data_IF_447094087513
#
_entry.id   IF_447094087513
#
_cell.length_a   1.000
_cell.length_b   1.000
_cell.length_c   1.000
_cell.angle_alpha   90.00
_cell.angle_beta   90.00
_cell.angle_gamma   90.00
#
_symmetry.space_group_name_H-M   'P 1'
#
loop_
_entity.id
_entity.type
_entity.pdbx_description
1 polymer ?
#
# COMPACT_ATOMS: atom_id res chain seq x y z
N UNK A 1 59.15 3.21 -36.99
CA UNK A 1 58.32 4.70 -36.89
C UNK A 1 57.03 4.24 -36.71
N UNK A 2 56.56 4.12 -35.30
CA UNK A 2 55.38 3.69 -34.72
C UNK A 2 54.43 5.55 -34.70
N UNK A 3 53.42 5.09 -35.12
CA UNK A 3 52.41 6.29 -35.03
C UNK A 3 51.52 6.60 -33.21
N UNK A 4 51.62 7.71 -32.83
CA UNK A 4 51.16 7.77 -31.50
C UNK A 4 49.45 7.62 -31.51
N UNK A 5 48.82 6.80 -31.54
CA UNK A 5 47.29 6.48 -30.46
C UNK A 5 46.82 7.94 -29.81
N UNK A 6 46.40 8.95 -30.62
CA UNK A 6 45.40 10.15 -29.89
C UNK A 6 44.49 9.92 -29.62
N UNK A 7 44.29 9.41 -28.14
CA UNK A 7 42.49 8.96 -27.66
C UNK A 7 41.86 10.09 -27.36
N UNK A 8 40.91 10.43 -28.23
CA UNK A 8 39.66 11.68 -28.48
C UNK A 8 39.11 11.74 -27.42
N UNK A 9 39.22 12.95 -26.47
CA UNK A 9 38.33 13.02 -24.77
C UNK A 9 37.14 13.04 -25.46
N UNK A 10 35.81 13.30 -26.51
CA UNK A 10 34.68 13.59 -26.80
C UNK A 10 33.71 12.82 -26.52
N UNK A 11 33.91 11.28 -26.54
CA UNK A 11 33.07 10.28 -25.86
C UNK A 11 32.17 10.14 -24.29
N UNK A 12 32.65 10.87 -23.49
CA UNK A 12 32.53 11.00 -22.14
C UNK A 12 31.39 11.95 -21.47
N UNK A 13 30.87 12.89 -22.85
CA UNK A 13 29.88 13.48 -22.61
C UNK A 13 28.49 13.40 -22.94
N UNK A 14 28.21 12.23 -23.88
CA UNK A 14 27.70 11.59 -24.36
C UNK A 14 26.53 10.70 -24.01
N UNK A 15 27.08 9.92 -22.64
CA UNK A 15 26.78 8.94 -22.48
C UNK A 15 25.99 9.26 -21.29
N UNK A 16 25.94 10.26 -20.12
CA UNK A 16 25.24 11.10 -19.40
C UNK A 16 24.06 11.52 -19.47
N UNK A 17 23.83 11.50 -20.84
CA UNK A 17 22.50 11.83 -21.56
C UNK A 17 21.59 10.59 -21.63
N UNK A 18 22.30 9.72 -21.89
CA UNK A 18 21.34 8.56 -22.70
C UNK A 18 20.78 7.66 -21.41
N UNK A 19 21.50 7.60 -20.33
CA UNK A 19 21.02 6.81 -19.35
C UNK A 19 20.23 7.82 -18.44
N UNK A 20 19.67 8.83 -18.30
CA UNK A 20 18.63 9.96 -17.81
C UNK A 20 17.59 9.35 -18.47
N UNK A 21 17.59 9.15 -20.14
CA UNK A 21 16.14 8.78 -20.53
C UNK A 21 15.61 6.99 -20.50
N UNK A 22 16.35 6.65 -19.60
CA UNK A 22 16.26 5.26 -19.43
C UNK A 22 15.76 5.10 -17.67
N UNK A 23 15.65 6.08 -17.11
CA UNK A 23 14.85 5.97 -15.75
C UNK A 23 13.08 5.51 -15.91
N UNK A 24 12.91 4.16 -16.56
CA UNK A 24 11.57 4.25 -16.66
C UNK A 24 10.94 3.68 -14.86
N UNK A 25 9.72 4.83 -14.44
CA UNK A 25 9.39 4.93 -13.57
C UNK A 25 8.64 3.55 -13.22
N UNK A 26 9.09 2.90 -12.32
CA UNK A 26 8.56 1.65 -12.03
C UNK A 26 7.44 2.21 -11.77
N UNK A 27 5.98 2.03 -11.86
CA UNK A 27 4.82 2.08 -11.77
C UNK A 27 5.02 0.85 -11.15
N UNK A 28 4.25 1.39 -9.56
CA UNK A 28 4.29 -0.29 -8.50
C UNK A 28 2.47 -0.29 -8.78
N UNK A 29 2.20 -1.58 -9.57
CA UNK A 29 1.01 -2.13 -10.20
C UNK A 29 0.46 -1.89 -8.32
N UNK A 30 -0.69 -0.63 -8.14
CA UNK A 30 -1.76 -1.80 -6.90
C UNK A 30 -2.08 -2.48 -7.83
N UNK A 31 -2.74 -3.27 -6.99
CA UNK A 31 -3.83 -4.21 -7.04
C UNK A 31 -4.91 -3.59 -7.25
N UNK A 32 -5.86 -3.49 -8.04
CA UNK A 32 -7.12 -2.61 -7.93
C UNK A 32 -7.55 -2.49 -6.78
N UNK A 33 -7.71 -1.68 -5.74
CA UNK A 33 -8.81 -1.06 -4.74
C UNK A 33 -9.66 -2.31 -4.84
N UNK A 34 -9.92 -3.11 -3.53
CA UNK A 34 -11.35 -3.87 -3.70
C UNK A 34 -12.34 -2.84 -3.27
N UNK A 35 -13.26 -3.40 -3.47
CA UNK A 35 -14.79 -2.84 -3.00
C UNK A 35 -14.63 -2.26 -2.06
N UNK A 36 -15.23 -1.09 -1.44
CA UNK A 36 -16.05 -0.56 -0.15
C UNK A 36 -16.36 -0.98 0.37
N UNK A 37 -16.02 -1.60 1.70
CA UNK A 37 -16.85 -2.16 2.97
C UNK A 37 -16.46 -3.81 2.93
N UNK A 38 -15.62 -4.29 2.33
CA UNK A 38 -15.07 -5.58 2.35
C UNK A 38 -14.00 -5.71 3.59
N UNK A 39 -14.06 -6.48 3.90
CA UNK A 39 -12.71 -6.65 4.87
C UNK A 39 -12.28 -8.48 4.20
N UNK A 40 -10.80 -8.10 4.64
CA UNK A 40 -10.06 -9.05 3.33
C UNK A 40 -8.74 -9.05 4.30
N UNK A 41 -8.06 -10.53 4.03
CA UNK A 41 -7.13 -11.07 4.40
C UNK A 41 -5.39 -9.78 3.74
N UNK A 42 -4.53 -10.31 3.77
CA UNK A 42 -3.65 -9.12 3.40
C UNK A 42 -3.34 -9.97 1.53
N UNK A 43 -3.39 -11.35 1.71
CA UNK A 43 -3.43 -12.38 0.55
C UNK A 43 -4.55 -11.79 -0.13
N UNK A 44 -5.32 -11.21 0.00
CA UNK A 44 -6.64 -10.60 -1.01
C UNK A 44 -8.23 -11.51 -0.36
N UNK A 45 -8.22 -12.81 0.25
CA UNK A 45 -8.92 -13.58 0.29
C UNK A 45 -9.95 -12.94 1.36
N UNK A 46 -11.37 -12.74 0.91
CA UNK A 46 -12.32 -12.16 1.34
C UNK A 46 -13.20 -13.10 2.80
N UNK A 47 -12.71 -12.27 3.86
CA UNK A 47 -13.51 -12.55 5.02
C UNK A 47 -14.79 -12.10 4.99
N UNK A 48 -16.04 -13.15 6.18
CA UNK A 48 -16.70 -12.72 6.74
C UNK A 48 -16.67 -12.42 7.58
N UNK A 49 -17.75 -11.34 7.53
CA UNK A 49 -17.96 -10.27 8.78
C UNK A 49 -18.23 -10.71 10.10
N UNK A 50 -19.38 -11.52 9.94
CA UNK A 50 -19.72 -12.37 11.71
C UNK A 50 -18.24 -13.56 12.15
N UNK A 51 -17.66 -13.85 11.57
CA UNK A 51 -16.54 -14.67 11.82
C UNK A 51 -15.26 -13.87 12.43
N UNK A 52 -15.01 -12.73 11.71
CA UNK A 52 -13.95 -11.50 11.77
C UNK A 52 -14.19 -11.10 13.13
N UNK A 53 -15.58 -10.62 13.57
CA UNK A 53 -16.07 -9.63 14.54
C UNK A 53 -16.34 -10.84 15.65
N UNK A 54 -16.24 -12.06 15.75
CA UNK A 54 -16.01 -12.60 16.62
C UNK A 54 -15.11 -12.78 17.22
N UNK A 55 -13.86 -13.09 16.35
CA UNK A 55 -12.51 -13.24 16.43
C UNK A 55 -11.96 -12.09 17.14
N UNK A 56 -11.93 -11.09 16.67
CA UNK A 56 -12.02 -9.49 16.91
C UNK A 56 -12.23 -9.32 18.98
N UNK A 57 -13.26 -9.97 19.07
CA UNK A 57 -13.80 -9.81 20.17
C UNK A 57 -13.02 -10.27 21.66
N UNK A 58 -12.24 -11.35 20.94
CA UNK A 58 -11.11 -12.14 21.78
C UNK A 58 -10.00 -11.33 21.82
N UNK A 59 -9.77 -10.18 21.37
CA UNK A 59 -7.98 -9.41 20.86
C UNK A 59 -8.68 -8.49 22.33
N UNK A 60 -7.86 -8.43 23.35
CA UNK A 60 -7.92 -7.24 24.02
C UNK A 60 -7.41 -5.82 23.51
N UNK A 61 -6.76 -5.91 22.30
CA UNK A 61 -6.43 -4.71 21.00
C UNK A 61 -6.66 -4.80 20.09
N UNK A 62 -7.56 -3.69 19.42
CA UNK A 62 -7.43 -3.77 17.53
C UNK A 62 -7.27 -2.50 17.17
N UNK A 63 -6.00 -2.76 16.23
CA UNK A 63 -5.71 -1.28 15.75
C UNK A 63 -6.15 -1.04 14.62
N UNK A 64 -7.20 0.02 14.31
CA UNK A 64 -8.08 0.45 13.22
C UNK A 64 -7.27 1.68 12.61
N UNK A 65 -6.47 1.69 11.33
CA UNK A 65 -5.94 2.79 10.40
C UNK A 65 -7.38 3.47 9.94
N UNK A 66 -6.42 4.78 9.53
CA UNK A 66 -7.25 5.62 8.92
C UNK A 66 -6.18 6.51 7.82
N UNK A 67 -6.69 7.45 7.31
CA UNK A 67 -6.45 8.54 6.74
C UNK A 67 -7.25 9.77 7.22
N UNK A 68 -6.89 10.81 8.00
CA UNK A 68 -7.21 11.92 8.40
C UNK A 68 -8.36 12.78 7.52
N UNK A 69 -9.17 12.96 7.74
CA UNK A 69 -10.70 13.91 7.14
C UNK A 69 -11.19 13.07 5.99
N UNK A 70 -10.89 11.80 5.85
CA UNK A 70 -11.62 10.80 5.01
C UNK A 70 -12.81 10.30 5.69
N UNK A 71 -14.20 10.89 5.53
CA UNK A 71 -15.53 10.75 6.32
C UNK A 71 -15.83 9.61 6.40
N UNK A 72 -15.61 8.15 4.92
CA UNK A 72 -15.57 7.01 4.99
C UNK A 72 -14.87 5.77 5.87
N UNK A 73 -13.89 6.22 6.25
CA UNK A 73 -13.08 6.18 7.29
C UNK A 73 -13.53 6.27 8.73
N UNK A 74 -13.85 6.91 9.14
CA UNK A 74 -14.46 7.71 10.02
C UNK A 74 -15.70 6.56 10.31
N UNK A 75 -16.81 6.70 9.15
CA UNK A 75 -17.95 6.12 9.51
C UNK A 75 -17.44 4.47 9.77
N UNK A 76 -16.30 3.84 8.77
CA UNK A 76 -16.18 2.56 9.02
C UNK A 76 -15.54 2.09 9.94
N UNK A 77 -14.92 3.58 11.00
CA UNK A 77 -14.49 3.04 12.59
C UNK A 77 -16.06 2.56 13.15
N UNK A 78 -16.66 3.39 13.59
CA UNK A 78 -17.86 4.02 14.48
C UNK A 78 -18.55 2.45 14.15
N UNK A 79 -18.80 2.43 12.62
CA UNK A 79 -19.53 0.48 12.27
C UNK A 79 -18.58 -0.04 13.08
N UNK A 80 -17.51 -0.30 12.51
CA UNK A 80 -17.03 -1.31 13.59
C UNK A 80 -16.34 -1.06 14.98
N UNK A 81 -16.05 -0.22 15.60
CA UNK A 81 -16.86 0.08 17.09
C UNK A 81 -18.08 -0.60 17.27
N UNK A 82 -18.90 0.05 16.86
CA UNK A 82 -20.60 -0.65 17.14
C UNK A 82 -20.41 -2.32 17.06
N UNK A 83 -19.99 -2.41 16.05
CA UNK A 83 -20.19 -4.38 15.85
C UNK A 83 -19.00 -5.00 16.81
N UNK A 84 -18.14 -4.30 17.07
CA UNK A 84 -17.04 -5.21 18.77
C UNK A 84 -17.88 -4.98 19.94
N UNK A 85 -18.67 -3.77 20.03
CA UNK A 85 -19.19 -3.76 20.98
C UNK A 85 -20.86 -4.31 21.68
N UNK A 86 -21.43 -4.92 20.07
CA UNK A 86 -22.22 -5.73 20.34
C UNK A 86 -21.62 -7.32 20.75
N UNK A 87 -20.54 -7.60 20.39
CA UNK A 87 -20.28 -8.92 21.33
C UNK A 87 -19.95 -8.59 22.28
N UNK A 88 -19.50 -7.84 23.05
CA UNK A 88 -18.78 -7.27 24.51
C UNK A 88 -19.43 -5.90 24.69
N UNK A 89 -20.82 -6.21 25.69
CA UNK A 89 -21.14 -4.90 25.59
C UNK A 89 -20.33 -4.68 27.20
N UNK A 90 -19.72 -3.08 27.33
CA UNK A 90 -19.29 -2.79 28.30
C UNK A 90 -20.64 -1.79 29.06
N UNK A 91 -21.25 -1.73 29.90
CA UNK A 91 -21.89 -1.11 30.78
C UNK A 91 -21.64 -0.18 31.66
#
# INVERSE_FOLDING_TARGET
MPFPFIFPKGRLRLVCLACALMSSAIAVQADTCPAPGQWLQPEGARLAPDALFAELAERNVVLLGEQHDDMDHHRWQLHTLAGLHAQRPIW
#
